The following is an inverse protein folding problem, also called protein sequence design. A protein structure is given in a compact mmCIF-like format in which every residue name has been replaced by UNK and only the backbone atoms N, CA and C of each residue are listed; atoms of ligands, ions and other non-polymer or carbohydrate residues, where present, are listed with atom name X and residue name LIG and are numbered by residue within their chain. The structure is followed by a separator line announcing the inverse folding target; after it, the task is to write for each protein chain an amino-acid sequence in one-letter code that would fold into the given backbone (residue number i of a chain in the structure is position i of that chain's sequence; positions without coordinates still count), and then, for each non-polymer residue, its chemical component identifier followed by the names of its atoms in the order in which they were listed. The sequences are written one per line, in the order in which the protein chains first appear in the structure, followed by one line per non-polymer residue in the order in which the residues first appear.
data_IF_715836322069
#
_entry.id   IF_715836322069
#
_cell.length_a   1.000
_cell.length_b   1.000
_cell.length_c   1.000
_cell.angle_alpha   90.00
_cell.angle_beta   90.00
_cell.angle_gamma   90.00
#
_symmetry.space_group_name_H-M   'P 1'
#
loop_
_entity.id
_entity.type
_entity.pdbx_description
1 polymer ?
#
# COMPACT_ATOMS: atom_id res chain seq x y z
N UNK A 1 -0.88 13.58 25.87
CA UNK A 1 -2.19 14.36 25.36
C UNK A 1 -1.76 15.53 25.28
N UNK A 2 -2.15 16.31 24.63
CA UNK A 2 -1.98 17.61 24.29
C UNK A 2 -3.02 18.85 24.52
N UNK A 3 -3.25 19.72 24.78
CA UNK A 3 -4.62 20.57 24.95
C UNK A 3 -4.33 21.44 23.34
N UNK A 4 -5.45 22.23 23.14
CA UNK A 4 -5.61 22.72 21.53
C UNK A 4 -4.35 23.73 21.70
N UNK A 5 -3.86 24.42 22.29
CA UNK A 5 -2.74 25.27 22.16
C UNK A 5 -1.38 24.70 21.80
N UNK A 6 -1.29 23.38 22.92
CA UNK A 6 -0.03 22.89 22.39
C UNK A 6 0.28 21.73 21.12
N UNK A 7 -1.21 21.60 20.99
CA UNK A 7 -1.14 20.78 19.48
C UNK A 7 -1.08 22.03 18.31
N UNK A 8 -1.56 23.30 18.75
CA UNK A 8 -0.98 24.08 17.51
C UNK A 8 0.37 24.79 17.82
N UNK A 9 1.13 24.43 19.19
CA UNK A 9 2.48 25.08 18.94
C UNK A 9 3.28 24.39 18.46
N UNK A 10 2.99 23.03 17.94
CA UNK A 10 3.51 21.97 17.73
C UNK A 10 3.02 21.47 16.36
N UNK A 11 2.13 21.78 16.17
CA UNK A 11 1.89 21.67 14.25
C UNK A 11 1.27 23.19 13.21
N UNK A 12 2.01 23.72 13.55
CA UNK A 12 2.11 25.12 12.63
C UNK A 12 0.65 25.03 11.45
N UNK A 13 1.29 23.77 10.90
CA UNK A 13 -0.16 23.51 9.88
C UNK A 13 -1.72 23.57 10.16
N UNK A 14 -1.93 23.68 11.62
CA UNK A 14 -3.45 23.49 11.79
C UNK A 14 -4.19 25.12 12.28
N UNK A 15 -4.83 25.03 11.88
CA UNK A 15 -5.96 26.05 11.61
C UNK A 15 -6.47 26.67 12.72
N UNK A 16 -5.61 27.94 13.43
CA UNK A 16 -6.08 28.39 14.42
C UNK A 16 -8.25 28.80 14.70
N UNK A 17 -8.67 28.80 13.61
CA UNK A 17 -10.25 28.30 13.34
C UNK A 17 -10.94 27.08 14.00
N UNK A 18 -10.00 25.77 14.11
CA UNK A 18 -9.99 24.84 13.89
C UNK A 18 -10.71 24.67 15.89
N UNK A 19 -11.91 23.71 15.86
CA UNK A 19 -12.30 23.49 17.18
C UNK A 19 -11.92 22.27 17.57
N UNK A 20 -10.63 22.89 18.38
CA UNK A 20 -9.52 21.64 18.63
C UNK A 20 -10.40 21.33 20.24
N UNK A 21 -10.31 20.49 20.45
CA UNK A 21 -10.49 19.82 21.72
C UNK A 21 -9.08 19.51 22.80
N UNK A 22 -8.25 18.59 21.80
CA UNK A 22 -6.77 18.76 21.76
C UNK A 22 -6.57 17.63 21.19
N UNK A 23 -5.27 16.92 21.61
CA UNK A 23 -4.75 15.78 20.20
C UNK A 23 -3.91 15.15 21.22
N UNK A 24 -4.16 13.76 20.25
CA UNK A 24 -2.76 12.81 20.73
C UNK A 24 -1.64 12.91 20.03
N UNK A 25 -0.61 13.15 20.42
CA UNK A 25 1.11 13.03 20.21
C UNK A 25 1.61 12.04 20.39
N UNK A 26 2.25 11.05 18.86
CA UNK A 26 2.30 9.98 19.18
C UNK A 26 4.31 10.17 18.51
N UNK A 27 5.18 9.92 20.10
CA UNK A 27 6.48 10.65 19.34
C UNK A 27 7.07 9.14 18.41
N UNK A 28 6.56 8.25 18.20
CA UNK A 28 7.36 7.28 17.42
C UNK A 28 6.66 7.24 16.26
N UNK A 29 5.69 7.62 16.00
CA UNK A 29 4.47 8.22 14.66
C UNK A 29 5.10 8.57 13.76
N UNK A 30 4.95 8.16 12.10
CA UNK A 30 5.50 9.06 10.67
C UNK A 30 4.47 8.41 10.01
N UNK A 31 4.60 9.77 9.04
CA UNK A 31 4.40 9.08 7.35
C UNK A 31 5.15 8.59 6.56
N UNK A 32 5.26 7.21 5.37
CA UNK A 32 6.24 7.04 4.95
C UNK A 32 5.07 6.99 3.10
N UNK A 33 6.11 6.54 2.65
CA UNK A 33 5.97 6.15 1.15
C UNK A 33 5.66 4.42 0.94
N UNK A 34 5.11 4.16 0.68
CA UNK A 34 4.60 2.86 0.71
C UNK A 34 4.95 2.33 -0.69
N UNK A 35 4.63 3.36 -1.87
CA UNK A 35 5.46 2.65 -3.14
C UNK A 35 6.94 2.64 -2.68
N UNK A 36 7.48 3.10 -2.11
CA UNK A 36 9.49 3.37 -2.07
C UNK A 36 9.27 2.00 -0.90
N UNK A 37 8.61 1.72 -0.11
CA UNK A 37 8.88 0.66 0.89
C UNK A 37 8.42 -0.42 0.56
N UNK A 38 7.02 -0.69 -0.52
CA UNK A 38 6.92 -2.01 -1.33
C UNK A 38 8.47 -2.00 -2.26
N UNK A 39 8.75 -1.55 -2.60
CA UNK A 39 9.88 -1.82 -3.92
C UNK A 39 10.98 -2.23 -2.84
N UNK A 40 11.25 -1.50 -2.19
CA UNK A 40 12.50 -1.88 -0.90
C UNK A 40 12.06 -3.12 -0.31
N UNK A 41 11.07 -3.77 0.18
CA UNK A 41 10.61 -4.96 0.47
C UNK A 41 11.15 -6.30 -0.47
N UNK A 42 10.74 -5.73 -1.68
CA UNK A 42 10.86 -6.95 -2.45
C UNK A 42 12.43 -6.87 -3.07
N UNK A 43 13.04 -5.65 -3.11
CA UNK A 43 14.62 -5.83 -3.30
C UNK A 43 14.96 -6.81 -2.37
N UNK A 44 14.60 -6.41 -0.60
CA UNK A 44 15.39 -7.23 0.10
C UNK A 44 14.81 -8.66 0.42
N UNK A 45 13.41 -8.99 0.42
CA UNK A 45 13.52 -10.44 -0.03
C UNK A 45 13.95 -11.19 -1.21
N UNK A 46 14.17 -10.53 -2.42
CA UNK A 46 15.09 -11.26 -3.14
C UNK A 46 16.62 -11.13 -2.89
N UNK A 47 17.23 -10.64 -2.35
CA UNK A 47 18.66 -10.66 -1.59
C UNK A 47 18.64 -11.78 -0.80
N UNK A 48 17.62 -11.86 0.07
CA UNK A 48 17.49 -13.55 0.96
C UNK A 48 16.93 -14.76 0.42
N UNK A 49 16.54 -14.34 -1.29
CA UNK A 49 16.49 -15.74 -2.16
C UNK A 49 15.33 -15.87 -2.47
N UNK A 50 14.13 -15.24 -2.75
CA UNK A 50 12.87 -14.67 -3.06
C UNK A 50 12.66 -14.72 -4.15
N UNK A 51 12.16 -15.81 -5.34
CA UNK A 51 11.65 -15.52 -6.29
C UNK A 51 10.57 -14.78 -6.81
N UNK A 52 10.57 -13.54 -7.70
CA UNK A 52 9.04 -13.32 -8.18
C UNK A 52 8.60 -13.46 -9.55
N UNK A 53 7.42 -13.66 -9.41
CA UNK A 53 6.99 -14.14 -11.05
C UNK A 53 5.54 -12.98 -11.11
N UNK A 54 6.48 -11.79 -12.23
CA UNK A 54 5.47 -10.99 -12.44
C UNK A 54 4.33 -11.35 -13.78
N UNK A 55 3.55 -10.39 -13.92
CA UNK A 55 2.17 -11.02 -14.74
C UNK A 55 1.94 -12.54 -15.05
N UNK A 56 1.84 -12.73 -13.68
CA UNK A 56 1.69 -14.29 -13.52
C UNK A 56 0.29 -14.46 -12.73
N UNK A 57 -1.00 -14.82 -13.24
CA UNK A 57 -1.77 -14.80 -12.50
C UNK A 57 -2.20 -16.08 -11.83
N UNK A 58 -2.43 -16.60 -10.53
CA UNK A 58 -2.98 -17.60 -9.60
C UNK A 58 -4.59 -17.90 -9.97
N UNK A 59 -5.01 -18.54 -10.99
CA UNK A 59 -6.36 -19.27 -11.34
C UNK A 59 -6.93 -20.25 -10.25
N UNK A 60 -6.38 -21.30 -9.78
CA UNK A 60 -7.00 -22.30 -8.68
C UNK A 60 -6.22 -22.38 -7.88
N UNK A 61 -6.31 -23.02 -6.71
CA UNK A 61 -5.65 -24.14 -5.71
C UNK A 61 -6.52 -24.92 -5.12
N UNK A 62 -5.81 -26.54 -5.69
CA UNK A 62 -5.97 -27.53 -5.35
C UNK A 62 -5.22 -28.22 -4.09
N UNK A 63 -6.00 -28.72 -3.43
CA UNK A 63 -5.36 -29.75 -1.93
C UNK A 63 -5.58 -31.15 -2.39
N UNK A 64 -4.88 -31.65 -2.78
CA UNK A 64 -4.85 -33.41 -2.52
C UNK A 64 -4.32 -33.98 -1.26
N UNK A 65 -4.19 -34.91 -0.59
CA UNK A 65 -3.69 -35.37 0.25
C UNK A 65 -2.34 -35.66 0.97
N UNK A 66 -1.67 -34.99 -0.18
CA UNK A 66 0.07 -35.15 0.11
C UNK A 66 0.04 -33.47 0.06
N UNK A 67 -0.26 -32.61 -0.81
CA UNK A 67 0.48 -30.94 -0.71
C UNK A 67 -1.04 -30.14 -1.31
N UNK A 68 -0.39 -29.35 -1.87
CA UNK A 68 -1.13 -27.74 -2.78
C UNK A 68 -0.70 -27.89 -3.95
N UNK A 69 -1.56 -27.58 -4.97
CA UNK A 69 -1.12 -27.43 -6.27
C UNK A 69 -1.65 -26.36 -6.85
N UNK A 70 -1.02 -25.10 -7.30
CA UNK A 70 -1.74 -23.70 -7.57
C UNK A 70 -1.85 -23.88 -9.25
N UNK A 71 -2.79 -23.79 -9.69
CA UNK A 71 -2.66 -23.25 -11.24
C UNK A 71 -2.64 -21.90 -11.64
N UNK A 72 -1.60 -21.65 -11.97
CA UNK A 72 -1.40 -20.17 -12.57
C UNK A 72 -0.92 -20.22 -14.64
N UNK A 73 -1.28 -18.65 -14.65
CA UNK A 73 -1.03 -18.26 -15.72
C UNK A 73 -0.13 -17.04 -15.95
N UNK A 74 1.01 -17.24 -17.30
CA UNK A 74 1.65 -16.25 -17.17
C UNK A 74 1.36 -15.24 -18.75
N UNK A 75 0.64 -14.36 -18.14
CA UNK A 75 0.21 -13.51 -19.54
C UNK A 75 0.81 -12.08 -19.71
N UNK A 76 2.38 -12.00 -20.22
CA UNK A 76 2.91 -10.79 -20.61
C UNK A 76 2.39 -9.54 -21.11
N UNK A 77 2.42 -8.36 -21.02
CA UNK A 77 1.45 -7.33 -21.76
C UNK A 77 2.15 -7.94 -23.36
N UNK A 78 1.67 -7.67 -24.39
CA UNK A 78 2.21 -7.64 -25.76
C UNK A 78 2.99 -6.00 -26.52
N UNK A 79 2.98 -5.37 -25.75
CA UNK A 79 4.03 -3.74 -26.11
C UNK A 79 4.95 -3.90 -24.73
N UNK A 80 6.01 -3.96 -25.44
CA UNK A 80 7.15 -3.66 -24.74
C UNK A 80 7.00 -1.73 -25.15
N UNK A 81 6.32 -1.26 -23.84
CA UNK A 81 6.37 0.26 -24.11
C UNK A 81 7.60 0.65 -24.29
N UNK A 82 8.00 1.53 -24.88
CA UNK A 82 9.42 2.29 -25.51
C UNK A 82 8.85 3.13 -24.46
N UNK A 83 9.67 3.38 -23.55
CA UNK A 83 11.04 4.67 -23.09
C UNK A 83 12.05 3.79 -21.83
N UNK A 84 13.20 4.56 -22.37
CA UNK A 84 14.11 4.35 -21.37
C UNK A 84 14.75 3.31 -20.86
N UNK A 85 16.17 3.35 -21.02
CA UNK A 85 17.16 2.22 -21.18
C UNK A 85 17.90 1.89 -19.57
N UNK A 86 16.35 1.64 -18.87
CA UNK A 86 16.13 1.08 -18.07
C UNK A 86 14.93 0.21 -17.96
N UNK A 87 14.85 -0.57 -18.71
CA UNK A 87 14.46 -2.02 -18.47
C UNK A 87 14.73 -2.55 -17.34
N UNK A 88 13.82 -2.91 -16.53
CA UNK A 88 14.01 -2.97 -15.28
C UNK A 88 14.16 -4.90 -15.89
N UNK A 89 15.77 -5.34 -16.26
CA UNK A 89 15.85 -6.36 -16.58
C UNK A 89 16.34 -7.13 -15.83
N UNK A 90 15.31 -8.11 -15.36
CA UNK A 90 15.31 -9.37 -15.02
C UNK A 90 15.18 -9.73 -13.32
N UNK A 91 13.89 -9.24 -12.99
CA UNK A 91 13.28 -9.54 -11.93
C UNK A 91 12.17 -10.35 -11.56
N UNK A 92 11.45 -10.46 -12.80
CA UNK A 92 10.28 -12.27 -12.99
C UNK A 92 11.35 -12.86 -13.22
N UNK A 93 10.79 -14.21 -12.68
CA UNK A 93 11.88 -15.80 -12.82
C UNK A 93 10.84 -15.91 -14.27
N UNK A 94 11.82 -16.56 -14.96
CA UNK A 94 11.40 -17.29 -16.36
C UNK A 94 10.25 -18.33 -15.93
N UNK A 95 9.00 -17.92 -16.84
CA UNK A 95 7.84 -18.52 -17.06
C UNK A 95 7.30 -18.85 -18.10
N UNK A 96 6.97 -20.22 -18.84
CA UNK A 96 6.00 -20.34 -19.92
C UNK A 96 4.85 -19.66 -20.24
N UNK A 97 4.36 -19.43 -21.09
CA UNK A 97 2.91 -18.38 -21.73
C UNK A 97 2.04 -19.58 -21.32
N UNK A 98 0.64 -18.96 -21.01
CA UNK A 98 -0.23 -19.73 -20.52
C UNK A 98 -0.28 -20.72 -19.34
N UNK A 99 -1.64 -21.36 -19.12
CA UNK A 99 -1.67 -21.77 -17.90
C UNK A 99 -1.21 -23.17 -17.49
N UNK A 100 0.35 -22.87 -16.44
CA UNK A 100 0.70 -24.30 -15.54
C UNK A 100 0.17 -24.35 -14.21
N UNK A 101 0.58 -25.72 -13.90
CA UNK A 101 0.11 -26.55 -12.30
C UNK A 101 1.31 -26.81 -11.73
N UNK A 102 1.74 -26.00 -10.90
CA UNK A 102 2.74 -26.21 -9.95
C UNK A 102 2.63 -26.76 -8.32
N UNK A 103 3.22 -27.46 -7.84
CA UNK A 103 3.17 -27.91 -6.57
C UNK A 103 3.99 -27.21 -5.74
N UNK A 104 3.10 -27.00 -4.45
CA UNK A 104 4.04 -26.14 -3.02
C UNK A 104 3.34 -26.52 -1.79
N UNK A 105 4.18 -26.67 -0.75
CA UNK A 105 4.26 -27.69 0.60
C UNK A 105 3.04 -26.74 1.25
N UNK A 106 3.45 -25.27 0.94
CA UNK A 106 2.51 -24.46 1.54
C UNK A 106 2.13 -23.11 0.71
N UNK A 107 0.84 -22.27 0.64
CA UNK A 107 0.66 -21.17 0.16
C UNK A 107 -0.13 -20.29 1.17
N UNK A 108 0.48 -18.68 1.10
CA UNK A 108 0.15 -17.83 1.68
C UNK A 108 -0.38 -16.91 0.61
N UNK A 109 -2.13 -16.44 1.04
CA UNK A 109 -2.62 -15.06 0.26
C UNK A 109 -2.84 -14.02 1.18
N UNK A 110 -2.14 -13.33 0.07
CA UNK A 110 -1.87 -11.51 0.48
C UNK A 110 -2.25 -11.12 -1.03
N UNK A 111 -3.66 -11.94 -1.31
CA UNK A 111 -4.03 -10.98 -2.58
C UNK A 111 -5.78 -9.99 -2.05
N UNK A 112 -5.78 -9.93 -1.27
CA UNK A 112 -6.61 -9.04 -0.74
C UNK A 112 -8.15 -9.54 -0.79
N UNK A 113 -9.16 -9.31 -1.28
CA UNK A 113 -10.83 -9.43 -1.75
C UNK A 113 -10.57 -10.63 -2.59
N UNK A 114 -9.68 -11.28 -3.31
CA UNK A 114 -9.55 -11.73 -4.29
C UNK A 114 -9.90 -13.21 -3.94
N UNK A 115 -8.55 -13.21 -2.93
CA UNK A 115 -8.29 -13.90 -1.84
C UNK A 115 -9.52 -15.50 -1.54
N UNK A 116 -11.07 -15.19 -1.51
CA UNK A 116 -12.12 -15.13 -1.12
C UNK A 116 -12.31 -16.36 -2.64
N UNK A 117 -12.20 -16.07 -3.81
CA UNK A 117 -12.36 -16.80 -5.03
C UNK A 117 -11.42 -18.01 -5.35
N UNK A 118 -10.29 -17.92 -4.71
CA UNK A 118 -8.97 -19.03 -4.42
C UNK A 118 -9.34 -19.60 -3.21
N UNK A 119 -9.98 -19.84 -2.41
CA UNK A 119 -9.72 -20.36 -1.34
C UNK A 119 -11.27 -21.69 -1.50
N UNK A 120 -12.23 -21.03 -2.48
CA UNK A 120 -13.56 -21.53 -3.07
C UNK A 120 -14.66 -22.02 -1.77
N UNK A 121 -15.41 -23.36 -1.40
CA UNK A 121 -16.58 -23.28 -0.69
C UNK A 121 -15.50 -23.44 0.62
N UNK A 122 -14.55 -23.79 1.41
CA UNK A 122 -13.57 -24.17 2.52
C UNK A 122 -13.78 -22.79 3.07
N UNK A 123 -14.44 -21.67 3.35
CA UNK A 123 -14.57 -20.53 3.55
C UNK A 123 -14.95 -20.17 5.23
N UNK A 124 -15.24 -21.17 5.93
CA UNK A 124 -15.59 -21.29 7.29
C UNK A 124 -14.92 -20.20 7.99
N UNK A 125 -15.74 -19.29 8.31
CA UNK A 125 -16.16 -18.04 8.97
C UNK A 125 -15.04 -16.55 8.09
N UNK A 126 -14.41 -16.71 7.32
CA UNK A 126 -13.36 -15.58 6.56
C UNK A 126 -14.75 -14.47 6.25
N UNK A 127 -14.73 -13.50 6.65
CA UNK A 127 -15.59 -12.05 5.79
C UNK A 127 -14.76 -10.84 5.82
N UNK A 128 -14.45 -10.88 4.77
CA UNK A 128 -13.82 -9.59 3.83
C UNK A 128 -14.63 -8.55 2.92
N UNK A 129 -14.84 -7.57 3.55
CA UNK A 129 -15.31 -6.27 2.69
C UNK A 129 -14.48 -4.95 2.58
N UNK A 130 -14.96 -4.64 0.86
CA UNK A 130 -14.27 -3.77 0.91
C UNK A 130 -14.64 -2.13 1.70
N UNK A 131 -13.69 -1.65 2.21
CA UNK A 131 -13.78 -0.02 2.17
C UNK A 131 -13.65 0.96 1.33
N UNK A 132 -14.11 1.63 0.67
CA UNK A 132 -13.67 2.51 -0.24
C UNK A 132 -13.19 3.83 0.32
N UNK A 133 -12.25 4.26 0.14
CA UNK A 133 -11.66 5.78 0.76
C UNK A 133 -11.19 6.35 -0.91
N UNK A 134 -11.38 7.89 -0.50
CA UNK A 134 -10.79 8.68 -1.94
C UNK A 134 -9.27 9.30 -1.47
N UNK A 135 -8.44 9.87 -2.26
CA UNK A 135 -7.14 10.13 -1.45
C UNK A 135 -6.62 11.21 -2.86
N UNK A 136 -6.52 12.46 -2.45
CA UNK A 136 -6.46 13.49 -3.42
C UNK A 136 -4.55 13.95 -2.67
N UNK A 137 -3.53 14.36 -3.71
CA UNK A 137 -2.10 14.73 -3.62
C UNK A 137 -2.29 15.90 -3.93
N UNK A 138 -1.84 16.92 -3.55
CA UNK A 138 -1.48 18.40 -3.68
C UNK A 138 -0.37 18.59 -3.71
N UNK A 139 0.42 19.59 -4.18
CA UNK A 139 1.28 20.31 -4.07
C UNK A 139 1.26 21.36 -3.36
N UNK A 140 2.36 21.79 -2.00
CA UNK A 140 2.33 22.49 -1.46
C UNK A 140 3.25 23.57 -2.15
N UNK A 141 2.86 24.76 -1.75
CA UNK A 141 3.74 26.37 -3.01
C UNK A 141 4.45 26.70 -1.66
N UNK A 142 6.14 26.00 -2.21
CA UNK A 142 7.32 27.10 -1.67
C UNK A 142 7.04 28.55 -1.33
N UNK A 143 7.01 29.07 -0.52
CA UNK A 143 7.04 30.39 -0.02
C UNK A 143 8.64 30.64 0.82
N UNK A 144 9.61 31.45 0.12
CA UNK A 144 10.86 31.38 0.30
C UNK A 144 10.51 32.06 1.91
N UNK A 145 9.55 32.73 2.17
CA UNK A 145 9.60 33.55 3.68
C UNK A 145 8.82 32.76 4.51
N UNK A 146 8.57 31.75 4.22
CA UNK A 146 7.39 30.25 4.52
C UNK A 146 7.99 29.32 4.42
N UNK A 147 9.27 28.80 4.66
CA UNK A 147 9.89 27.37 4.06
C UNK A 147 9.07 26.37 4.99
N UNK A 148 8.63 26.64 6.33
CA UNK A 148 8.17 25.35 7.07
C UNK A 148 6.41 25.50 6.60
N UNK A 149 5.76 25.72 5.30
CA UNK A 149 4.21 26.01 5.30
C UNK A 149 4.21 24.42 5.35
N UNK A 150 2.80 24.11 5.48
CA UNK A 150 2.19 22.72 5.54
C UNK A 150 1.86 21.86 6.87
N UNK A 151 1.94 21.01 7.06
CA UNK A 151 1.38 20.28 8.04
C UNK A 151 2.97 19.50 8.47
N UNK A 152 3.62 19.04 9.35
CA UNK A 152 5.00 18.91 9.80
C UNK A 152 4.97 17.33 9.94
N UNK A 153 3.56 16.99 10.99
CA UNK A 153 3.38 15.83 11.09
C UNK A 153 2.22 14.91 10.34
N UNK A 154 1.90 13.35 10.42
CA UNK A 154 1.16 12.78 10.26
C UNK A 154 -0.07 13.27 11.08
N UNK A 155 -1.70 13.57 10.30
CA UNK A 155 -2.77 13.86 11.58
C UNK A 155 -3.30 12.70 11.01
N UNK A 156 -4.78 12.43 11.73
CA UNK A 156 -5.66 11.89 11.80
C UNK A 156 -6.44 12.90 12.51
N UNK A 157 -7.63 13.44 11.47
CA UNK A 157 -8.81 13.37 12.57
C UNK A 157 -10.18 12.63 12.24
N UNK A 158 -10.36 11.75 13.21
CA UNK A 158 -11.64 10.55 13.25
C UNK A 158 -12.71 11.52 13.43
N UNK A 159 -12.93 12.65 13.82
CA UNK A 159 -14.24 13.08 13.62
C UNK A 159 -15.15 13.39 11.92
N UNK A 160 -13.23 13.95 11.48
CA UNK A 160 -14.21 13.89 9.84
C UNK A 160 -13.78 12.84 8.88
N UNK A 161 -13.30 11.44 9.83
CA UNK A 161 -12.17 10.24 9.08
C UNK A 161 -11.72 10.75 7.87
N UNK A 162 -10.68 11.35 8.36
CA UNK A 162 -9.76 12.26 7.14
C UNK A 162 -7.93 11.69 8.29
N UNK A 163 -7.23 11.29 6.83
CA UNK A 163 -5.65 11.19 7.40
C UNK A 163 -5.28 12.46 5.94
N UNK A 164 -4.25 13.18 7.11
CA UNK A 164 -3.43 13.73 6.06
C UNK A 164 -1.73 13.92 6.27
N UNK A 165 -0.79 13.97 5.49
CA UNK A 165 0.64 13.35 5.48
C UNK A 165 0.87 13.93 4.47
N UNK A 166 2.58 14.66 4.82
CA UNK A 166 2.99 15.56 4.30
C UNK A 166 4.24 14.67 3.51
N UNK A 167 4.77 14.57 2.18
CA UNK A 167 6.03 13.61 1.52
C UNK A 167 6.68 14.64 0.66
N UNK A 168 7.79 15.24 1.07
CA UNK A 168 8.48 16.20 0.50
C UNK A 168 7.35 17.90 0.83
N UNK A 169 7.18 18.37 -0.98
CA UNK A 169 6.68 19.43 -0.98
C UNK A 169 5.10 18.72 -1.61
N UNK A 170 4.61 17.59 -1.08
CA UNK A 170 3.41 17.21 -1.19
C UNK A 170 2.65 17.23 -0.74
N UNK A 171 1.17 17.56 -0.09
CA UNK A 171 0.54 16.76 0.87
C UNK A 171 -0.67 16.00 0.38
N UNK A 172 -0.81 14.62 0.97
CA UNK A 172 -1.82 13.99 0.45
C UNK A 172 -3.04 14.12 1.76
N UNK A 173 -4.12 14.21 1.56
CA UNK A 173 -5.18 13.59 2.29
C UNK A 173 -6.31 12.43 1.75
N UNK A 174 -6.23 11.68 2.47
CA UNK A 174 -6.94 10.49 2.43
C UNK A 174 -8.29 10.30 3.54
N UNK A 175 -9.34 9.89 3.04
CA UNK A 175 -10.58 10.03 3.62
C UNK A 175 -11.75 9.29 3.32
N UNK A 176 -12.91 8.45 3.56
CA UNK A 176 -13.66 7.49 2.88
C UNK A 176 -15.04 8.24 3.89
N UNK A 177 -16.23 8.47 2.97
CA UNK A 177 -17.62 8.68 3.47
C UNK A 177 -17.77 7.17 4.56
N UNK A 178 -17.81 7.86 5.75
CA UNK A 178 -18.81 6.76 6.68
C UNK A 178 -19.79 6.69 5.95
#
# INVERSE_FOLDING_TARGET
MLGPQQAREREPGLSDQAALVGALALPGGGTGNPRLFAQQLRQQAQRLGAGFRFHTTVRAIAADGAGLTLRHEHTPPTSAATRSAESEPGDTLPEALGPQDERFDAVVLCNGLDALALIGPRRSGLVLAAHHEASVTVPLRLLEAHPELGPKAGWIDPSRGLAIARTGQRVRVSGGLA
#
